data_IF_235613610377
#
_entry.id   IF_235613610377
#
_cell.length_a   1.000
_cell.length_b   1.000
_cell.length_c   1.000
_cell.angle_alpha   90.00
_cell.angle_beta   90.00
_cell.angle_gamma   90.00
#
_symmetry.space_group_name_H-M   'P 1'
#
loop_
_entity.id
_entity.type
_entity.pdbx_description
1 polymer ?
#
# COMPACT_ATOMS: atom_id res chain seq x y z
N UNK A 1 -4.72 -25.03 10.23
CA UNK A 1 -4.61 -23.75 9.84
C UNK A 1 -5.22 -22.98 10.08
N UNK A 2 -5.34 -21.94 10.75
CA UNK A 2 -6.47 -20.45 10.58
C UNK A 2 -6.30 -19.78 9.20
N UNK A 3 -7.44 -19.20 8.82
CA UNK A 3 -7.48 -18.49 7.97
C UNK A 3 -6.71 -17.23 8.08
N UNK A 4 -6.28 -16.63 8.93
CA UNK A 4 -6.01 -15.16 9.45
C UNK A 4 -4.54 -15.53 9.02
N UNK A 5 -3.70 -17.33 9.82
CA UNK A 5 -2.56 -17.26 9.29
C UNK A 5 -2.11 -17.35 7.56
N UNK A 6 -3.07 -17.89 7.19
CA UNK A 6 -3.25 -18.08 5.34
C UNK A 6 -3.10 -16.58 4.63
N UNK A 7 -3.60 -15.88 5.41
CA UNK A 7 -3.72 -14.18 4.47
C UNK A 7 -2.58 -13.65 5.13
N UNK A 8 -2.24 -13.98 6.12
CA UNK A 8 -0.68 -12.60 6.39
C UNK A 8 -0.04 -13.47 5.65
N UNK A 9 0.19 -14.74 5.44
CA UNK A 9 1.67 -15.14 4.71
C UNK A 9 1.42 -14.62 3.09
N UNK A 10 0.28 -14.58 2.68
CA UNK A 10 -0.03 -14.51 1.32
C UNK A 10 0.17 -13.10 0.99
N UNK A 11 -0.28 -12.59 1.87
CA UNK A 11 0.07 -11.04 1.95
C UNK A 11 1.79 -10.56 2.30
N UNK A 12 2.82 -11.22 2.99
CA UNK A 12 3.67 -10.95 2.88
C UNK A 12 4.52 -11.45 1.47
N UNK A 13 3.96 -12.68 1.38
CA UNK A 13 4.54 -13.16 -0.08
C UNK A 13 4.07 -12.18 -0.96
N UNK A 14 3.58 -11.34 -1.56
CA UNK A 14 2.98 -10.45 -2.26
C UNK A 14 4.11 -9.28 -2.21
N UNK A 15 4.05 -8.90 -0.75
CA UNK A 15 5.01 -7.55 -0.42
C UNK A 15 6.95 -7.86 -0.75
N UNK A 16 6.93 -8.84 -0.37
CA UNK A 16 8.67 -9.43 -0.49
C UNK A 16 8.19 -9.75 -2.56
N UNK A 17 7.02 -9.63 -2.98
CA UNK A 17 7.58 -9.99 -4.53
C UNK A 17 7.92 -8.71 -4.66
N UNK A 18 6.96 -7.85 -4.51
CA UNK A 18 6.79 -6.43 -5.04
C UNK A 18 8.04 -5.79 -4.78
N UNK A 19 8.74 -5.98 -3.64
CA UNK A 19 9.64 -4.98 -3.15
C UNK A 19 11.52 -5.99 -3.98
N UNK A 20 10.81 -7.21 -4.19
CA UNK A 20 12.36 -7.81 -5.05
C UNK A 20 11.88 -7.22 -6.94
N UNK A 21 11.14 -7.13 -7.00
CA UNK A 21 10.95 -6.31 -8.60
C UNK A 21 11.05 -4.90 -8.46
N UNK A 22 10.68 -3.80 -7.48
CA UNK A 22 11.48 -2.70 -7.59
C UNK A 22 13.13 -2.97 -7.82
N UNK A 23 13.70 -3.70 -6.50
CA UNK A 23 14.92 -3.77 -6.57
C UNK A 23 15.56 -3.95 -8.30
N UNK A 24 15.02 -5.18 -8.52
CA UNK A 24 15.51 -5.60 -9.59
C UNK A 24 15.10 -4.45 -11.18
N UNK A 25 14.15 -3.95 -11.39
CA UNK A 25 13.27 -3.31 -12.20
C UNK A 25 14.13 -1.63 -12.61
N UNK A 26 13.76 -1.30 -10.96
CA UNK A 26 13.74 0.37 -10.51
C UNK A 26 15.36 0.43 -9.89
N UNK A 27 15.74 -0.40 -9.41
CA UNK A 27 16.88 0.15 -8.48
C UNK A 27 16.79 1.21 -7.64
N UNK A 28 15.68 0.74 -6.85
CA UNK A 28 15.57 1.48 -5.39
C UNK A 28 16.18 0.94 -4.47
N UNK A 29 16.36 2.38 -4.02
CA UNK A 29 17.83 1.94 -2.79
C UNK A 29 17.20 1.13 -1.83
N UNK A 30 17.90 -0.09 -0.53
CA UNK A 30 17.33 -0.76 0.23
C UNK A 30 16.92 0.04 1.34
N UNK A 31 17.00 1.52 2.15
CA UNK A 31 16.28 2.31 2.26
C UNK A 31 15.46 2.51 2.19
N UNK A 32 14.85 2.87 0.76
CA UNK A 32 13.49 3.11 -0.13
C UNK A 32 13.16 2.06 0.13
N UNK A 33 13.04 0.49 -0.08
CA UNK A 33 12.57 -0.35 -0.23
C UNK A 33 12.12 -1.11 1.42
N UNK A 34 12.54 -0.93 2.52
CA UNK A 34 12.69 -0.76 3.67
C UNK A 34 11.58 0.30 3.91
N UNK A 35 11.63 1.44 4.02
CA UNK A 35 9.99 2.35 4.14
C UNK A 35 9.05 1.38 3.49
N UNK A 36 9.28 1.42 2.02
CA UNK A 36 8.06 0.78 1.50
C UNK A 36 7.24 -0.49 2.09
N UNK A 37 8.12 -1.75 2.66
CA UNK A 37 8.08 -2.94 3.02
C UNK A 37 7.26 -2.36 3.93
N UNK A 38 7.47 -1.73 5.19
CA UNK A 38 6.57 -1.30 6.41
C UNK A 38 5.62 -0.58 5.97
N UNK A 39 5.62 0.60 4.95
CA UNK A 39 4.18 0.99 4.69
C UNK A 39 3.51 0.00 4.07
N UNK A 40 3.51 -0.81 2.98
CA UNK A 40 3.09 -2.37 2.90
C UNK A 40 2.15 -2.75 3.91
N UNK A 41 2.91 -3.39 4.78
CA UNK A 41 2.54 -4.50 6.11
C UNK A 41 1.93 -4.11 6.83
N UNK A 42 1.95 -2.48 7.03
CA UNK A 42 1.04 -1.77 8.02
C UNK A 42 -0.40 -1.83 7.04
N UNK A 43 -0.76 -1.49 5.92
CA UNK A 43 -1.82 -1.41 5.40
C UNK A 43 -2.20 -2.94 5.54
N UNK A 44 -1.85 -4.15 5.37
CA UNK A 44 -1.87 -5.14 5.41
C UNK A 44 -2.16 -5.83 6.27
N UNK A 45 -2.00 -5.52 7.07
CA UNK A 45 -2.13 -5.84 8.75
C UNK A 45 -3.72 -5.33 9.38
N UNK A 46 -3.58 -3.74 8.51
CA UNK A 46 -5.00 -3.34 9.17
C UNK A 46 -6.25 -4.12 8.17
N UNK A 47 -5.79 -3.95 6.84
CA UNK A 47 -6.51 -5.24 5.87
C UNK A 47 -7.31 -6.15 6.15
N UNK A 48 -6.72 -6.96 7.06
CA UNK A 48 -6.75 -8.67 7.58
C UNK A 48 -7.59 -8.01 8.69
N UNK A 49 -7.05 -7.39 9.83
CA UNK A 49 -7.54 -7.48 10.72
C UNK A 49 -9.44 -6.46 10.90
N UNK A 50 -9.19 -5.62 10.01
CA UNK A 50 -10.57 -5.34 9.98
C UNK A 50 -11.02 -5.70 9.17
N UNK A 51 -11.07 -6.62 7.81
CA UNK A 51 -11.51 -6.41 6.62
C UNK A 51 -11.83 -8.06 6.46
N UNK A 52 -11.00 -8.58 7.24
CA UNK A 52 -10.52 -10.17 6.64
C UNK A 52 -10.00 -10.67 5.58
N UNK A 53 -9.29 -9.55 4.82
CA UNK A 53 -9.07 -9.60 3.26
C UNK A 53 -7.66 -9.78 2.78
N UNK A 54 -6.80 -9.83 1.96
CA UNK A 54 -5.44 -10.06 1.49
C UNK A 54 -5.41 -8.77 0.43
N UNK A 55 -3.95 -8.38 0.33
CA UNK A 55 -3.83 -7.40 -0.55
C UNK A 55 -4.86 -7.16 -1.71
N UNK A 56 -4.54 -8.66 -2.71
CA UNK A 56 -5.28 -8.45 -3.94
C UNK A 56 -6.74 -8.40 -3.70
N UNK A 57 -6.93 -8.76 -2.70
CA UNK A 57 -8.24 -8.17 -2.44
C UNK A 57 -9.23 -6.61 -1.82
N UNK A 58 -8.29 -6.24 -1.91
CA UNK A 58 -8.58 -4.78 -1.16
C UNK A 58 -9.29 -4.09 -2.38
N UNK A 59 -10.46 -3.17 -1.98
CA UNK A 59 -11.56 -2.47 -2.73
C UNK A 59 -10.89 -1.09 -2.62
N UNK A 60 -10.94 0.11 -3.82
CA UNK A 60 -11.22 1.41 -3.23
C UNK A 60 -11.86 1.58 -1.55
N UNK A 61 -12.94 1.69 -1.50
CA UNK A 61 -13.43 1.44 -0.02
C UNK A 61 -12.49 1.13 1.29
N UNK A 62 -12.49 0.07 0.57
CA UNK A 62 -10.95 -0.38 1.70
C UNK A 62 -10.06 0.73 1.90
N UNK A 63 -9.38 0.97 1.24
CA UNK A 63 -8.12 2.09 1.05
C UNK A 63 -8.78 3.52 1.55
N UNK A 64 -9.98 3.95 1.34
CA UNK A 64 -10.56 5.12 2.00
C UNK A 64 -10.62 5.13 3.16
N UNK A 65 -11.26 3.90 3.92
CA UNK A 65 -11.44 3.30 5.48
C UNK A 65 -10.09 3.86 6.19
N UNK A 66 -9.04 3.10 5.37
CA UNK A 66 -7.50 3.56 5.96
C UNK A 66 -6.97 4.39 6.25
N UNK A 67 -7.19 5.38 5.11
CA UNK A 67 -6.97 6.53 4.91
C UNK A 67 -6.97 7.34 6.19
N UNK A 68 -8.38 7.24 6.06
CA UNK A 68 -9.55 8.06 7.58
C UNK A 68 -9.49 7.67 8.34
N UNK A 69 -9.06 6.44 9.02
CA UNK A 69 -8.38 5.79 10.19
C UNK A 69 -7.44 6.53 10.65
N UNK A 70 -6.25 6.87 9.92
CA UNK A 70 -5.16 6.93 10.19
C UNK A 70 -5.19 8.76 10.43
N UNK A 71 -5.93 9.90 9.72
CA UNK A 71 -6.23 10.97 9.71
C UNK A 71 -5.47 11.75 10.25
N UNK A 72 -5.81 11.49 11.58
CA UNK A 72 -5.42 12.20 12.60
C UNK A 72 -4.03 12.17 13.00
N UNK A 73 -3.72 10.69 12.74
CA UNK A 73 -2.49 10.25 13.62
C UNK A 73 -1.02 10.18 12.49
N UNK A 74 -1.63 10.76 11.70
CA UNK A 74 -0.43 10.42 9.95
C UNK A 74 -0.32 12.15 9.50
N UNK A 75 0.84 12.90 9.16
CA UNK A 75 1.11 13.95 8.03
C UNK A 75 0.79 13.34 6.62
N UNK A 76 0.41 14.76 6.10
CA UNK A 76 -0.11 14.70 5.11
C UNK A 76 1.16 14.00 4.11
N UNK A 77 2.63 14.23 4.41
CA UNK A 77 3.59 13.93 3.24
C UNK A 77 3.64 12.27 3.93
N UNK A 78 3.61 12.02 4.97
CA UNK A 78 3.25 10.42 5.11
C UNK A 78 2.45 9.46 4.72
N UNK A 79 1.27 10.21 4.91
CA UNK A 79 -0.06 10.00 3.66
C UNK A 79 0.40 9.78 2.38
N UNK A 80 0.41 10.56 1.70
CA UNK A 80 1.42 10.79 0.28
C UNK A 80 2.17 9.66 0.24
N UNK A 81 3.12 9.98 0.98
CA UNK A 81 4.11 8.45 0.62
C UNK A 81 3.36 6.69 0.70
N UNK A 82 2.61 6.89 1.31
CA UNK A 82 1.93 5.81 1.70
C UNK A 82 0.54 5.90 0.33
N UNK A 83 0.28 6.36 0.76
CA UNK A 83 -0.58 6.20 -0.98
C UNK A 83 0.39 5.95 -2.41
N UNK A 84 1.69 6.58 -2.27
CA UNK A 84 2.02 6.40 -3.77
C UNK A 84 2.79 4.87 -3.69
N UNK A 85 3.06 4.23 -2.35
CA UNK A 85 3.73 3.00 -2.42
C UNK A 85 2.20 1.90 -2.71
N UNK A 86 0.86 2.53 -2.32
CA UNK A 86 -0.17 1.72 -2.68
C UNK A 86 -0.15 1.66 -4.16
N UNK A 87 -0.14 2.44 -4.81
CA UNK A 87 -0.11 2.90 -6.29
C UNK A 87 0.59 1.94 -6.90
N UNK A 88 2.01 1.87 -6.50
CA UNK A 88 2.63 1.56 -7.60
C UNK A 88 2.46 -0.38 -7.26
N UNK A 89 2.04 -0.54 -5.82
CA UNK A 89 1.46 -1.56 -5.70
C UNK A 89 0.39 -2.03 -6.73
N UNK A 90 -0.74 -1.89 -6.58
CA UNK A 90 -1.87 -1.75 -7.61
C UNK A 90 -1.47 -1.82 -8.87
N UNK A 91 -0.93 -1.00 -9.79
CA UNK A 91 -0.39 -0.74 -10.77
C UNK A 91 0.02 -2.12 -11.20
N UNK A 92 1.61 -2.20 -10.65
CA UNK A 92 1.91 -3.91 -10.82
C UNK A 92 1.42 -4.51 -10.51
N UNK A 93 0.49 -5.39 -9.73
CA UNK A 93 -1.03 -5.90 -9.46
C UNK A 93 -1.65 -6.39 -10.57
N UNK A 94 -2.00 -5.32 -11.46
CA UNK A 94 -3.15 -4.86 -12.70
C UNK A 94 -2.40 -5.53 -13.49
N UNK A 95 -0.97 -5.16 -14.11
CA UNK A 95 -0.63 -5.30 -15.08
C UNK A 95 -0.37 -7.31 -14.84
N UNK A 96 -0.26 -7.80 -13.62
CA UNK A 96 0.41 -9.19 -13.96
C UNK A 96 -0.89 -9.98 -13.61
N UNK A 97 -1.82 -9.24 -13.80
CA UNK A 97 -3.41 -9.69 -13.88
C UNK A 97 -3.73 -10.57 -12.80
N UNK A 98 -3.14 -9.94 -11.39
CA UNK A 98 -3.64 -10.43 -9.69
C UNK A 98 -4.94 -9.96 -9.45
N UNK A 99 -4.95 -8.66 -9.87
CA UNK A 99 -6.34 -7.84 -9.33
C UNK A 99 -7.54 -7.31 -10.95
N UNK A 100 -8.56 -7.59 -10.71
CA UNK A 100 -9.16 -7.31 -11.86
C UNK A 100 -9.20 -5.30 -11.90
N UNK A 101 -9.02 -4.94 -11.12
CA UNK A 101 -9.23 -3.18 -10.98
C UNK A 101 -8.32 -2.82 -9.91
N UNK A 102 -8.04 -1.63 -10.24
CA UNK A 102 -6.96 -0.95 -9.23
C UNK A 102 -7.52 -0.20 -8.41
N UNK A 103 -8.04 -0.53 -7.08
CA UNK A 103 -8.62 -0.26 -5.88
C UNK A 103 -7.93 1.72 -5.71
N UNK A 104 -6.77 2.04 -6.07
CA UNK A 104 -6.05 2.94 -6.06
C UNK A 104 -6.23 4.29 -7.12
N UNK A 105 -7.11 4.28 -8.08
CA UNK A 105 -7.24 4.38 -9.57
C UNK A 105 -7.28 6.26 -9.05
N UNK A 106 -8.56 6.12 -8.47
CA UNK A 106 -9.42 7.57 -8.33
C UNK A 106 -8.78 7.98 -6.62
N UNK A 107 -8.01 7.60 -6.26
CA UNK A 107 -7.27 8.08 -4.83
C UNK A 107 -6.44 9.23 -5.36
N UNK A 108 -6.55 10.66 -4.35
CA UNK A 108 -5.72 11.29 -4.69
C UNK A 108 -4.68 11.65 -3.66
N UNK A 109 -3.81 12.39 -4.00
CA UNK A 109 -2.72 12.98 -2.73
C UNK A 109 -3.34 13.55 -1.82
N UNK A 110 -3.19 13.65 -0.81
CA UNK A 110 -3.61 14.82 0.19
C UNK A 110 -2.67 16.53 -0.17
N UNK A 111 -4.07 17.47 -0.14
CA UNK A 111 -3.36 18.61 -0.36
C UNK A 111 -2.29 19.08 0.66
N UNK A 112 -1.26 19.32 0.68
CA UNK A 112 -0.36 20.03 1.42
C UNK A 112 -0.38 21.27 1.55
N UNK A 113 0.12 21.86 2.31
CA UNK A 113 -0.04 23.70 2.73
C UNK A 113 1.10 23.94 1.64
N UNK A 114 0.55 25.16 0.91
CA UNK A 114 1.50 25.23 -0.59
C UNK A 114 3.13 26.15 0.27
N UNK A 115 4.19 25.87 -0.23
CA UNK A 115 5.49 25.97 0.15
C UNK A 115 5.57 27.44 -0.60
N UNK A 116 5.52 28.36 0.04
CA UNK A 116 6.35 29.58 -0.84
C UNK A 116 7.30 30.26 -0.70
N UNK A 117 8.56 30.21 -1.31
CA UNK A 117 9.72 30.93 -1.05
C UNK A 117 10.05 32.00 -0.43
N UNK A 118 10.84 32.54 0.59
CA UNK A 118 10.50 33.22 1.38
C UNK A 118 11.51 34.11 1.37
#
# INVERSE_FOLDING_TARGET
>A
MNAVTDASLTSQASIDEFCDTLWLEDGLSKNTLEAYRRDMRLFATWLQMERGKVLYDAKAEDLNAYFAARHDSTKATSANRRLAVLKRFYQMALRQNRVASDPCLRMKSAKQPPRYPK
#
